data_IF_580660150916
#
_entry.id   IF_580660150916
#
_cell.length_a   1.000
_cell.length_b   1.000
_cell.length_c   1.000
_cell.angle_alpha   90.00
_cell.angle_beta   90.00
_cell.angle_gamma   90.00
#
_symmetry.space_group_name_H-M   'P 1'
#
loop_
_entity.id
_entity.type
_entity.pdbx_description
1 polymer ?
#
# COMPACT_ATOMS: atom_id res chain seq x y z
N UNK A 1 -8.24 12.12 22.26
CA UNK A 1 -9.57 13.08 22.58
C UNK A 1 -10.47 12.25 23.64
N UNK A 2 -10.83 11.49 23.13
CA UNK A 2 -11.76 10.48 24.57
C UNK A 2 -11.33 10.29 25.60
N UNK A 3 -9.82 9.44 25.62
CA UNK A 3 -8.87 9.17 26.76
C UNK A 3 -8.62 10.42 27.40
N UNK A 4 -8.01 11.39 27.13
CA UNK A 4 -8.46 12.96 27.73
C UNK A 4 -8.98 13.51 28.56
N UNK A 5 -10.47 13.62 27.63
CA UNK A 5 -11.96 13.89 28.53
C UNK A 5 -12.34 12.63 29.68
N UNK A 6 -11.52 11.54 29.44
CA UNK A 6 -12.06 10.33 30.76
C UNK A 6 -10.99 10.37 31.51
N UNK A 7 -9.45 10.74 31.07
CA UNK A 7 -8.35 11.18 31.95
C UNK A 7 -9.11 12.52 33.30
N UNK A 8 -9.55 13.47 32.49
CA UNK A 8 -9.61 14.76 33.02
C UNK A 8 -10.77 14.39 34.28
N UNK A 9 -11.58 13.73 34.16
CA UNK A 9 -12.90 13.35 34.69
C UNK A 9 -12.67 12.32 36.08
N UNK A 10 -11.78 11.59 35.64
CA UNK A 10 -11.61 10.12 36.85
C UNK A 10 -9.89 9.74 37.04
N UNK A 11 -9.18 10.86 36.34
CA UNK A 11 -7.93 10.18 36.68
C UNK A 11 -7.24 9.43 35.87
N UNK A 12 -6.42 8.40 36.08
CA UNK A 12 -5.59 7.41 35.61
C UNK A 12 -6.44 6.29 35.18
N UNK A 13 -7.40 5.90 35.98
CA UNK A 13 -8.00 4.76 36.30
C UNK A 13 -9.01 4.69 35.17
N UNK A 14 -10.08 5.88 34.86
CA UNK A 14 -10.87 5.69 33.93
C UNK A 14 -10.99 5.36 32.60
N UNK A 15 -9.77 5.81 32.06
CA UNK A 15 -9.58 5.14 30.60
C UNK A 15 -9.37 3.83 30.47
N UNK A 16 -8.66 3.48 31.59
CA UNK A 16 -8.47 2.04 31.55
C UNK A 16 -9.73 1.04 31.98
N UNK A 17 -10.32 1.22 32.81
CA UNK A 17 -12.09 0.83 33.46
C UNK A 17 -12.85 0.78 31.52
N UNK A 18 -12.99 2.08 31.11
CA UNK A 18 -13.62 2.08 30.24
C UNK A 18 -13.33 0.98 28.92
N UNK A 19 -12.29 1.33 28.48
CA UNK A 19 -11.64 1.04 27.74
C UNK A 19 -11.55 -1.13 27.62
N UNK A 20 -11.49 -1.66 29.06
CA UNK A 20 -11.36 -3.03 29.27
C UNK A 20 -12.74 -3.13 29.55
N UNK A 21 -13.73 -3.00 29.65
CA UNK A 21 -14.76 -2.68 29.65
C UNK A 21 -15.47 -2.98 28.26
N UNK A 22 -15.27 -2.26 27.19
CA UNK A 22 -15.25 -2.34 25.98
C UNK A 22 -14.76 -3.19 25.26
N UNK A 23 -13.99 -3.44 25.44
CA UNK A 23 -13.11 -5.11 24.85
C UNK A 23 -13.53 -6.17 25.74
N UNK A 24 -14.25 -6.41 26.70
CA UNK A 24 -14.94 -7.15 27.53
C UNK A 24 -16.22 -7.27 26.53
N UNK A 25 -17.01 -6.54 26.39
CA UNK A 25 -17.97 -6.95 26.16
C UNK A 25 -18.28 -6.98 24.37
N UNK A 26 -17.05 -6.33 23.69
CA UNK A 26 -16.79 -6.70 22.38
C UNK A 26 -16.20 -8.06 22.02
N UNK A 27 -15.43 -8.59 23.09
CA UNK A 27 -15.32 -10.40 22.98
C UNK A 27 -16.63 -11.29 23.39
N UNK A 28 -17.62 -11.10 24.10
CA UNK A 28 -18.68 -11.41 24.63
C UNK A 28 -19.45 -11.49 23.53
N UNK A 29 -19.76 -10.25 22.87
CA UNK A 29 -20.62 -10.11 21.12
C UNK A 29 -19.93 -11.12 20.16
N UNK A 30 -18.62 -10.73 19.73
CA UNK A 30 -17.41 -11.88 19.43
C UNK A 30 -18.61 -13.23 19.25
N UNK A 31 -17.83 -13.65 20.42
CA UNK A 31 -18.63 -15.00 20.96
C UNK A 31 -20.07 -15.93 20.47
N UNK A 32 -20.61 -14.45 20.94
CA UNK A 32 -22.05 -14.73 20.72
C UNK A 32 -22.70 -15.10 18.89
N UNK A 33 -21.64 -13.67 18.05
CA UNK A 33 -22.30 -13.57 16.91
C UNK A 33 -21.35 -14.50 15.53
N UNK A 34 -20.10 -14.81 15.67
CA UNK A 34 -19.09 -15.89 15.32
C UNK A 34 -19.55 -16.94 14.38
N UNK A 35 -19.97 -17.97 14.13
CA UNK A 35 -20.47 -18.77 13.78
C UNK A 35 -19.45 -20.02 13.88
N UNK A 36 -19.46 -20.79 14.30
CA UNK A 36 -18.21 -22.20 14.75
C UNK A 36 -17.77 -22.60 12.89
N UNK A 37 -16.67 -22.14 12.34
CA UNK A 37 -16.47 -22.44 11.16
C UNK A 37 -15.47 -23.87 11.28
N UNK A 38 -16.00 -24.71 11.48
CA UNK A 38 -15.25 -25.86 11.45
C UNK A 38 -14.56 -26.09 9.80
N UNK A 39 -13.07 -25.66 9.61
CA UNK A 39 -12.05 -25.67 8.18
C UNK A 39 -12.56 -27.63 8.45
N UNK A 40 -13.00 -27.88 7.22
CA UNK A 40 -13.31 -28.89 6.72
C UNK A 40 -12.20 -29.22 5.41
N UNK A 41 -11.45 -27.81 5.27
CA UNK A 41 -10.16 -28.40 4.13
C UNK A 41 -9.23 -28.73 5.60
N UNK A 42 -8.27 -29.60 5.20
CA UNK A 42 -7.15 -29.67 5.84
C UNK A 42 -6.38 -28.72 5.39
N UNK A 43 -5.82 -27.72 5.76
CA UNK A 43 -4.91 -27.02 5.81
C UNK A 43 -3.62 -27.31 4.97
N UNK A 44 -3.97 -27.58 3.33
CA UNK A 44 -2.48 -28.09 2.62
C UNK A 44 -1.24 -26.91 3.06
N UNK A 45 -0.31 -27.51 3.88
CA UNK A 45 0.86 -26.46 4.96
C UNK A 45 1.16 -25.58 3.71
N UNK A 46 0.96 -23.99 3.97
CA UNK A 46 1.05 -23.19 3.20
C UNK A 46 2.83 -22.94 3.28
N UNK A 47 3.53 -22.66 1.73
CA UNK A 47 4.86 -22.98 2.08
C UNK A 47 5.30 -21.38 2.18
N UNK A 48 5.64 -21.11 3.65
CA UNK A 48 6.34 -19.93 4.07
C UNK A 48 7.53 -19.38 3.70
N UNK A 49 8.63 -20.73 3.10
CA UNK A 49 9.83 -20.35 2.02
C UNK A 49 9.33 -19.79 1.08
N UNK A 50 8.23 -20.54 0.04
CA UNK A 50 7.86 -20.14 -1.66
C UNK A 50 7.05 -18.78 -1.40
N UNK A 51 6.22 -18.34 -0.03
CA UNK A 51 5.96 -16.89 0.07
C UNK A 51 6.77 -16.37 0.27
N UNK A 52 7.95 -15.95 1.05
CA UNK A 52 9.20 -15.21 1.41
C UNK A 52 10.19 -15.36 0.17
N UNK A 53 10.39 -16.27 -0.85
CA UNK A 53 11.07 -15.79 -2.38
C UNK A 53 10.48 -15.14 -2.96
N UNK A 54 9.40 -14.58 -3.18
CA UNK A 54 8.89 -13.50 -3.67
C UNK A 54 9.75 -12.33 -3.97
N UNK A 55 10.60 -11.69 -4.62
CA UNK A 55 10.93 -10.51 -5.02
C UNK A 55 9.96 -9.29 -4.45
N UNK A 56 8.37 -9.14 -5.06
CA UNK A 56 7.84 -8.18 -5.22
C UNK A 56 7.35 -8.21 -3.38
N UNK A 57 7.32 -9.23 -2.66
CA UNK A 57 6.65 -9.01 -1.13
C UNK A 57 8.14 -8.68 -0.22
N UNK A 58 8.80 -8.48 -0.33
CA UNK A 58 9.86 -7.35 -0.05
C UNK A 58 9.34 -6.02 0.10
N UNK A 59 9.65 -5.83 -1.72
CA UNK A 59 9.03 -4.20 -1.96
C UNK A 59 8.14 -3.85 -1.09
N UNK A 60 6.94 -4.56 -0.94
CA UNK A 60 5.71 -4.05 -0.14
C UNK A 60 6.03 -3.86 1.20
N UNK A 61 6.80 -5.03 1.82
CA UNK A 61 7.16 -5.19 2.82
C UNK A 61 7.54 -4.15 3.44
N UNK A 62 8.72 -3.82 2.80
CA UNK A 62 9.59 -2.30 3.22
C UNK A 62 8.78 -0.96 3.04
N UNK A 63 7.97 -1.27 1.98
CA UNK A 63 6.78 -0.33 1.91
C UNK A 63 5.82 0.21 3.34
N UNK A 64 5.55 -0.85 3.33
CA UNK A 64 4.49 -0.97 4.89
C UNK A 64 5.21 -0.50 5.64
N UNK A 65 6.65 -1.24 6.35
CA UNK A 65 7.64 -0.76 7.14
C UNK A 65 7.82 0.69 7.30
N UNK A 66 8.18 1.18 5.79
CA UNK A 66 8.35 3.06 5.97
C UNK A 66 7.40 3.69 6.48
N UNK A 67 5.94 3.41 6.32
CA UNK A 67 4.96 3.89 6.26
C UNK A 67 4.55 3.81 7.90
N UNK A 68 4.81 2.49 8.64
CA UNK A 68 4.60 2.74 10.01
C UNK A 68 5.98 3.30 11.30
N UNK A 69 7.56 2.86 10.26
CA UNK A 69 8.15 4.43 11.29
C UNK A 69 7.64 5.15 10.98
N UNK A 70 7.00 5.95 10.06
CA UNK A 70 6.92 7.15 10.23
C UNK A 70 5.50 7.59 11.21
N UNK A 71 4.78 5.97 10.93
CA UNK A 71 3.51 6.34 12.12
C UNK A 71 4.48 6.51 13.71
N UNK A 72 5.18 5.58 14.06
CA UNK A 72 5.78 5.59 15.43
C UNK A 72 6.82 6.61 15.50
N UNK A 73 7.48 7.41 15.03
CA UNK A 73 8.22 8.83 14.74
C UNK A 73 7.14 9.59 15.04
N UNK A 74 5.79 9.53 14.44
CA UNK A 74 5.00 11.05 14.69
C UNK A 74 4.32 10.83 15.99
N UNK A 75 4.37 10.03 16.65
CA UNK A 75 3.49 9.12 18.17
C UNK A 75 4.47 10.13 19.27
N UNK A 76 6.08 9.48 19.05
CA UNK A 76 7.11 9.63 20.00
C UNK A 76 7.34 11.57 19.31
N UNK A 77 7.31 11.71 18.26
CA UNK A 77 8.00 13.24 17.94
C UNK A 77 6.79 14.24 17.97
N UNK A 78 6.01 14.39 17.87
CA UNK A 78 5.03 15.38 17.33
C UNK A 78 4.35 15.82 18.69
N UNK A 79 4.27 15.38 19.80
CA UNK A 79 4.03 15.92 21.01
C UNK A 79 5.08 17.23 21.67
N UNK A 80 6.41 16.65 21.67
CA UNK A 80 7.76 17.85 21.62
C UNK A 80 7.79 18.88 20.43
N UNK A 81 7.51 18.32 19.32
CA UNK A 81 7.03 19.60 18.40
C UNK A 81 6.13 20.59 18.57
N UNK A 82 4.70 20.17 18.92
CA UNK A 82 3.69 20.83 19.42
C UNK A 82 3.91 21.81 20.79
N UNK A 83 4.88 21.48 21.11
CA UNK A 83 4.93 21.75 22.60
C UNK A 83 5.11 23.37 23.00
N UNK A 84 5.84 24.43 21.88
CA UNK A 84 5.73 25.92 21.81
C UNK A 84 4.50 26.32 21.49
N UNK A 85 3.64 25.71 20.87
CA UNK A 85 2.41 26.08 20.82
C UNK A 85 1.66 26.51 22.06
N UNK A 86 2.18 25.93 22.96
CA UNK A 86 1.53 25.46 24.71
C UNK A 86 -0.52 25.28 24.16
N UNK A 87 -1.04 23.92 23.17
CA UNK A 87 -2.19 23.81 23.35
C UNK A 87 -2.37 22.61 24.52
N UNK A 88 -3.83 22.75 24.41
CA UNK A 88 -4.25 21.84 25.93
C UNK A 88 -4.26 20.38 25.00
N UNK A 89 -4.33 19.75 26.03
CA UNK A 89 -4.49 18.07 26.00
C UNK A 89 -5.58 18.04 25.23
N UNK A 90 -6.20 18.08 25.22
CA UNK A 90 -7.75 18.06 24.29
C UNK A 90 -7.41 18.05 22.94
N UNK A 91 -6.62 19.04 22.55
CA UNK A 91 -6.48 20.24 21.49
C UNK A 91 -5.24 19.26 20.40
N UNK A 92 -4.27 18.93 21.39
CA UNK A 92 -3.45 17.79 21.15
C UNK A 92 -3.79 16.25 20.67
N UNK A 93 -4.93 15.80 21.51
CA UNK A 93 -5.48 14.45 21.32
C UNK A 93 -6.37 14.45 19.74
N UNK A 94 -7.11 15.98 19.63
CA UNK A 94 -7.35 16.02 18.27
C UNK A 94 -6.87 16.09 17.05
N UNK A 95 -5.55 16.58 17.31
CA UNK A 95 -4.26 16.96 16.36
C UNK A 95 -3.69 15.02 15.61
N UNK A 96 -3.31 14.44 16.67
CA UNK A 96 -3.40 13.18 16.85
C UNK A 96 -4.77 12.05 16.41
N UNK A 97 -5.84 12.79 16.14
CA UNK A 97 -6.70 11.98 15.59
C UNK A 97 -6.79 12.54 14.47
N UNK A 98 -7.15 13.26 13.74
CA UNK A 98 -6.59 13.33 12.18
C UNK A 98 -5.96 12.70 11.63
N UNK A 99 -5.14 11.82 11.45
CA UNK A 99 -4.42 10.98 10.44
C UNK A 99 -5.61 9.49 10.66
N UNK A 100 -5.95 9.37 12.00
CA UNK A 100 -6.75 8.44 12.16
C UNK A 100 -8.32 8.60 10.82
N UNK A 101 -8.79 9.76 10.95
CA UNK A 101 -10.23 9.87 10.93
C UNK A 101 -9.90 9.98 9.63
N UNK A 102 -8.82 10.83 8.60
CA UNK A 102 -8.60 10.90 7.24
C UNK A 102 -8.34 9.43 6.47
N UNK A 103 -7.42 8.53 7.58
CA UNK A 103 -7.07 7.21 6.91
C UNK A 103 -8.72 6.33 6.56
N UNK A 104 -9.38 6.83 8.16
CA UNK A 104 -10.50 5.72 8.04
C UNK A 104 -11.50 5.92 6.73
N UNK A 105 -11.84 7.42 6.51
CA UNK A 105 -12.71 7.81 5.13
C UNK A 105 -12.04 7.22 4.07
N UNK A 106 -10.57 7.27 3.32
CA UNK A 106 -9.80 7.03 2.84
C UNK A 106 -9.49 5.60 2.61
N UNK A 107 -9.66 4.85 3.24
CA UNK A 107 -9.56 3.27 3.45
C UNK A 107 -10.42 2.99 1.87
N UNK A 108 -11.60 2.95 2.31
CA UNK A 108 -13.06 2.23 1.76
C UNK A 108 -12.37 3.49 -0.03
N UNK A 109 -11.77 4.22 -0.08
CA UNK A 109 -11.75 4.99 -1.40
C UNK A 109 -10.79 4.35 -2.28
N UNK A 110 -9.15 3.50 -1.65
CA UNK A 110 -8.12 3.01 -1.44
C UNK A 110 -9.12 1.70 -2.44
N UNK A 111 -9.71 0.74 -1.86
CA UNK A 111 -9.66 -0.09 -1.58
C UNK A 111 -10.46 -0.39 -2.98
N UNK A 112 -11.51 0.54 -2.69
CA UNK A 112 -12.44 0.62 -4.43
C UNK A 112 -11.62 0.80 -5.55
N UNK A 113 -10.50 1.67 -5.67
CA UNK A 113 -9.57 1.89 -6.56
C UNK A 113 -8.63 0.81 -6.27
N UNK A 114 -8.50 0.07 -5.80
CA UNK A 114 -7.42 -1.46 -6.25
C UNK A 114 -8.67 -2.18 -6.85
N UNK A 115 -10.03 -2.34 -6.36
CA UNK A 115 -10.64 -3.71 -7.35
C UNK A 115 -11.53 -3.13 -8.36
N UNK A 116 -10.75 -2.01 -8.76
CA UNK A 116 -11.63 -1.15 -10.39
C UNK A 116 -10.21 -1.96 -11.30
N UNK A 117 -9.38 -2.56 -10.75
CA UNK A 117 -8.13 -3.37 -11.66
C UNK A 117 -7.23 -1.84 -12.15
N UNK A 118 -7.19 -1.02 -11.15
CA UNK A 118 -6.25 0.28 -11.45
C UNK A 118 -4.54 -0.59 -10.82
N UNK A 119 -3.40 -0.38 -11.46
CA UNK A 119 -2.47 -0.59 -11.20
C UNK A 119 -1.86 -0.40 -9.55
N UNK A 120 -2.26 -1.64 -8.77
CA UNK A 120 -2.00 -1.80 -7.47
C UNK A 120 -0.56 -0.92 -7.86
N UNK A 121 0.14 -0.99 -8.21
CA UNK A 121 2.09 -0.49 -7.75
C UNK A 121 1.69 1.16 -7.54
N UNK A 122 0.85 1.25 -8.94
CA UNK A 122 0.72 2.67 -8.88
C UNK A 122 -0.17 3.47 -7.83
N UNK A 123 -0.91 2.95 -7.27
CA UNK A 123 -1.65 3.52 -5.88
C UNK A 123 -0.98 3.17 -4.94
N UNK A 124 0.00 2.27 -4.52
CA UNK A 124 1.09 2.49 -3.48
C UNK A 124 2.09 3.55 -3.61
N UNK A 125 2.26 3.85 -4.66
CA UNK A 125 3.28 4.88 -5.38
C UNK A 125 2.69 6.01 -4.88
N UNK A 126 1.26 6.06 -5.26
CA UNK A 126 0.84 7.20 -4.93
C UNK A 126 0.44 7.93 -3.38
N UNK A 127 0.25 6.66 -2.74
CA UNK A 127 0.37 6.76 -1.48
C UNK A 127 1.59 7.18 -0.60
N UNK A 128 2.66 6.96 -1.13
CA UNK A 128 4.10 7.14 -0.71
C UNK A 128 4.33 8.21 -1.19
N UNK A 129 3.84 9.19 -2.01
CA UNK A 129 4.23 10.31 -2.25
C UNK A 129 3.22 11.42 -1.41
N UNK A 130 2.49 10.66 -1.17
CA UNK A 130 1.39 12.00 -0.41
C UNK A 130 1.99 12.37 1.13
N UNK A 131 2.37 10.76 1.55
CA UNK A 131 3.30 10.45 2.66
C UNK A 131 4.52 11.59 2.92
N UNK A 132 5.65 11.87 1.49
CA UNK A 132 6.66 12.57 1.32
C UNK A 132 5.98 13.62 1.62
N UNK A 133 4.69 14.48 1.07
CA UNK A 133 4.32 15.51 0.72
C UNK A 133 3.89 15.88 2.38
N UNK A 134 3.43 14.91 2.93
CA UNK A 134 3.55 15.43 4.76
C UNK A 134 4.83 15.43 5.56
N UNK A 135 5.65 14.69 4.99
CA UNK A 135 7.05 14.81 5.61
C UNK A 135 7.73 16.45 5.22
N UNK A 136 6.88 16.84 4.23
CA UNK A 136 7.80 17.81 3.29
C UNK A 136 7.26 18.81 3.92
N UNK A 137 5.97 19.15 4.75
CA UNK A 137 5.61 20.03 5.63
C UNK A 137 5.17 20.14 6.84
N UNK A 138 5.40 18.89 7.31
CA UNK A 138 5.77 19.21 8.91
C UNK A 138 6.52 19.64 9.76
N UNK A 139 8.00 18.88 8.82
CA UNK A 139 9.25 19.84 9.19
C UNK A 139 9.46 20.76 8.27
N UNK A 140 9.70 22.28 9.04
CA UNK A 140 9.70 22.98 7.83
C UNK A 140 11.37 22.80 7.37
N UNK A 141 11.43 22.41 5.83
CA UNK A 141 12.34 22.21 5.47
C UNK A 141 13.74 22.84 6.01
N UNK A 142 15.04 23.14 6.32
CA UNK A 142 15.83 23.94 6.33
C UNK A 142 16.04 24.62 5.39
N UNK A 143 15.62 24.56 4.26
CA UNK A 143 16.13 25.42 3.00
C UNK A 143 14.88 26.39 2.91
N UNK A 144 13.77 26.18 3.65
CA UNK A 144 12.42 26.90 3.63
C UNK A 144 12.17 27.99 4.59
N UNK A 145 12.52 29.11 5.19
CA UNK A 145 12.46 29.77 6.16
C UNK A 145 11.10 30.10 6.51
N UNK A 146 10.23 29.14 6.66
CA UNK A 146 8.89 28.93 6.76
C UNK A 146 8.72 29.12 8.49
N UNK A 147 7.95 30.01 9.05
CA UNK A 147 7.47 29.54 10.61
C UNK A 147 6.72 28.57 10.68
N UNK A 148 6.65 27.61 11.38
CA UNK A 148 5.94 26.54 11.65
C UNK A 148 4.60 27.07 11.97
N UNK A 149 3.86 26.71 11.62
CA UNK A 149 2.11 27.42 12.06
C UNK A 149 1.09 25.69 11.87
N UNK A 150 0.13 26.25 13.08
CA UNK A 150 -0.50 25.00 13.25
C UNK A 150 -1.44 24.73 12.35
N UNK A 151 -1.92 25.26 11.28
CA UNK A 151 -2.57 24.98 9.90
C UNK A 151 -1.77 24.27 9.26
N UNK A 152 -0.50 24.47 9.02
CA UNK A 152 0.15 23.68 8.13
C UNK A 152 0.27 22.39 8.78
N UNK A 153 0.25 21.81 10.13
CA UNK A 153 0.26 20.73 10.68
C UNK A 153 -0.85 19.98 10.68
N UNK A 154 -1.94 20.78 10.41
CA UNK A 154 -3.18 19.76 10.59
C UNK A 154 -3.25 19.17 9.24
N UNK A 155 -3.14 20.31 8.65
CA UNK A 155 -2.90 19.93 6.74
C UNK A 155 -2.05 18.71 6.38
N UNK A 156 -1.02 19.09 6.95
CA UNK A 156 0.29 17.31 7.11
C UNK A 156 -0.14 16.52 7.70
N UNK A 157 -0.80 16.45 8.58
CA UNK A 157 -1.45 15.07 9.47
C UNK A 157 -2.65 14.69 8.41
N UNK A 158 -3.25 15.56 7.72
CA UNK A 158 -4.42 14.94 6.83
C UNK A 158 -3.74 14.23 5.33
N UNK A 159 -2.45 14.59 5.11
CA UNK A 159 -1.92 14.10 4.16
C UNK A 159 -1.46 12.90 4.44
N UNK A 160 -0.74 12.68 5.60
CA UNK A 160 -0.31 11.95 6.02
C UNK A 160 -1.38 10.50 6.18
N UNK A 161 -2.14 10.91 6.96
CA UNK A 161 -3.65 9.82 6.81
C UNK A 161 -4.00 8.80 5.48
N UNK A 162 -4.40 10.59 4.60
CA UNK A 162 -4.70 9.89 2.81
C UNK A 162 -3.50 8.56 2.59
N UNK A 163 -1.78 9.12 2.40
CA UNK A 163 -0.91 8.89 2.10
C UNK A 163 -0.81 7.01 3.30
N UNK A 164 -0.85 6.73 4.20
CA UNK A 164 -0.57 5.52 4.92
C UNK A 164 -1.75 4.55 4.39
N UNK A 165 -3.02 5.08 4.55
CA UNK A 165 -4.33 4.65 4.34
C UNK A 165 -3.69 3.73 2.44
N UNK A 166 -3.46 4.83 1.84
CA UNK A 166 -3.32 4.01 -0.40
C UNK A 166 -2.13 3.35 0.26
N UNK A 167 -1.11 3.62 0.72
CA UNK A 167 0.53 2.52 0.71
C UNK A 167 0.34 1.42 1.52
N UNK A 168 -0.42 1.07 2.84
CA UNK A 168 -0.59 0.30 3.53
C UNK A 168 -1.55 -0.86 2.60
N UNK A 169 -2.80 -0.30 2.36
CA UNK A 169 -3.97 -1.16 1.80
C UNK A 169 -3.55 -1.58 0.27
N UNK A 170 -2.98 -0.86 -0.36
CA UNK A 170 -2.80 -0.96 -1.88
C UNK A 170 -1.63 -1.82 -1.94
N UNK A 171 -0.13 -1.96 -0.84
CA UNK A 171 0.49 -2.86 -0.53
C UNK A 171 -0.18 -4.28 -0.42
N UNK A 172 -0.76 -4.26 1.02
CA UNK A 172 -1.54 -5.53 1.43
C UNK A 172 -2.31 -6.63 0.02
N UNK A 173 -3.00 -5.23 -0.68
CA UNK A 173 -3.88 -6.04 -1.80
C UNK A 173 -2.82 -6.46 -3.00
N UNK A 174 -1.68 -5.93 -3.85
CA UNK A 174 -1.00 -5.98 -4.18
C UNK A 174 -0.17 -7.10 -3.94
N UNK A 175 0.49 -7.62 -2.58
CA UNK A 175 0.84 -8.36 -2.13
C UNK A 175 0.03 -9.62 -2.06
N UNK A 176 -1.00 -9.44 -1.93
CA UNK A 176 -2.17 -10.80 -2.14
C UNK A 176 -2.17 -10.87 -3.11
N UNK A 177 -2.19 -9.76 -4.37
CA UNK A 177 -2.38 -10.46 -5.56
C UNK A 177 -1.77 -11.37 -6.16
N UNK A 178 -0.56 -10.67 -6.09
CA UNK A 178 0.67 -11.05 -6.71
C UNK A 178 1.29 -12.80 -5.56
N UNK A 179 1.01 -12.78 -4.76
CA UNK A 179 0.96 -14.00 -4.21
C UNK A 179 0.06 -15.52 -4.87
N UNK A 180 -1.27 -14.85 -5.60
CA UNK A 180 -2.22 -15.47 -6.01
C UNK A 180 -1.50 -15.93 -7.51
N UNK A 181 -1.07 -15.07 -8.19
CA UNK A 181 -0.56 -15.07 -9.23
C UNK A 181 0.99 -16.27 -9.47
N UNK A 182 1.39 -16.40 -7.85
CA UNK A 182 1.96 -17.35 -7.98
C UNK A 182 1.91 -18.94 -7.52
N UNK A 183 0.13 -19.16 -8.03
CA UNK A 183 -0.22 -20.41 -8.05
C UNK A 183 -0.39 -20.37 -6.21
N UNK A 184 -0.83 -19.84 -5.29
CA UNK A 184 -1.21 -19.83 -4.14
C UNK A 184 -2.75 -20.40 -3.75
N UNK A 185 -2.95 -20.94 -3.63
CA UNK A 185 -4.84 -21.32 -3.56
C UNK A 185 -5.43 -19.75 -2.69
N UNK A 186 -6.21 -19.52 -3.20
CA UNK A 186 -7.22 -18.32 -2.59
C UNK A 186 -8.35 -19.33 -1.56
N UNK A 187 -7.13 -19.29 -0.03
CA UNK A 187 -7.80 -19.76 1.17
C UNK A 187 -7.40 -19.29 2.37
N UNK A 188 -8.04 -19.21 3.44
CA UNK A 188 -7.81 -18.73 4.54
C UNK A 188 -6.61 -18.19 4.86
N UNK A 189 -5.38 -19.28 4.94
CA UNK A 189 -4.35 -19.55 5.36
C UNK A 189 -3.09 -18.61 4.33
N UNK A 190 -3.27 -18.20 2.95
CA UNK A 190 -2.80 -18.00 2.23
C UNK A 190 -3.30 -15.89 2.54
N UNK A 191 -4.43 -15.63 3.18
CA UNK A 191 -4.75 -14.58 3.32
C UNK A 191 -4.16 -14.23 4.92
N UNK A 192 -4.05 -15.42 5.87
CA UNK A 192 -3.05 -15.11 6.98
C UNK A 192 -1.72 -15.42 6.48
N UNK A 193 -1.04 -15.57 5.79
CA UNK A 193 0.80 -15.37 5.63
C UNK A 193 0.66 -13.96 5.22
N UNK A 194 -0.25 -12.86 3.94
CA UNK A 194 -0.08 -11.85 3.93
C UNK A 194 -0.56 -10.86 4.95
N UNK A 195 -1.52 -11.33 5.79
CA UNK A 195 -2.17 -10.64 6.84
C UNK A 195 -1.14 -10.59 7.85
N UNK A 196 -0.12 -11.42 8.58
CA UNK A 196 1.06 -12.06 9.31
C UNK A 196 2.13 -11.23 9.00
N UNK A 197 2.84 -11.07 7.78
CA UNK A 197 3.72 -10.55 6.94
C UNK A 197 3.25 -8.80 7.15
N UNK A 198 2.42 -8.30 6.77
CA UNK A 198 1.85 -7.01 7.43
C UNK A 198 1.97 -6.47 8.51
N UNK A 199 1.23 -7.40 9.31
CA UNK A 199 1.43 -6.96 10.78
C UNK A 199 3.03 -7.26 11.72
N UNK A 200 3.18 -7.78 11.01
CA UNK A 200 4.91 -8.14 11.27
C UNK A 200 5.90 -6.81 11.50
N UNK A 201 5.56 -5.99 9.77
CA UNK A 201 6.30 -5.24 8.90
C UNK A 201 5.71 -3.72 10.25
N UNK A 202 4.41 -3.92 10.67
CA UNK A 202 3.48 -2.83 11.42
C UNK A 202 4.40 -2.75 12.26
N UNK A 203 4.63 -4.03 12.98
CA UNK A 203 5.32 -4.00 14.68
C UNK A 203 6.55 -3.72 14.49
N UNK A 204 7.40 -4.00 13.97
CA UNK A 204 9.17 -3.28 13.42
C UNK A 204 8.21 -2.27 12.71
N UNK A 205 8.02 -1.61 12.09
CA UNK A 205 7.81 -0.27 12.15
C UNK A 205 7.13 0.57 13.42
N UNK A 206 6.45 0.02 14.33
CA UNK A 206 6.01 1.26 14.93
C UNK A 206 7.06 0.53 16.26
N UNK A 207 7.55 0.10 16.78
CA UNK A 207 8.96 -0.56 17.09
C UNK A 207 9.93 0.59 17.12
N UNK A 208 10.57 0.59 15.80
CA UNK A 208 11.40 1.29 15.18
C UNK A 208 11.08 3.04 15.39
N UNK A 209 10.41 3.42 14.46
CA UNK A 209 10.09 4.47 14.43
C UNK A 209 10.09 5.43 16.00
N UNK A 210 9.46 5.16 17.17
CA UNK A 210 9.93 6.24 18.41
C UNK A 210 11.17 6.30 18.97
N UNK A 211 11.46 4.84 18.25
CA UNK A 211 13.20 4.61 19.15
C UNK A 211 14.42 5.73 18.14
N UNK A 212 13.64 5.55 16.68
CA UNK A 212 14.49 6.73 16.09
C UNK A 212 14.29 8.00 16.52
N UNK A 213 12.88 7.97 16.41
CA UNK A 213 12.42 9.89 16.79
C UNK A 213 13.00 10.48 17.96
N UNK A 214 13.45 9.59 18.89
CA UNK A 214 13.76 9.71 20.07
C UNK A 214 15.35 10.06 20.22
N UNK A 215 16.10 9.47 19.71
CA UNK A 215 17.91 9.82 19.35
C UNK A 215 17.82 10.94 17.86
N UNK A 216 16.82 10.77 17.04
CA UNK A 216 17.17 12.16 16.51
C UNK A 216 16.59 13.53 16.54
N UNK A 217 15.39 13.26 17.72
CA UNK A 217 15.15 14.43 18.58
C UNK A 217 16.24 14.69 19.28
N UNK A 218 16.96 14.08 19.67
CA UNK A 218 18.07 14.75 21.01
C UNK A 218 19.27 15.29 20.52
N UNK A 219 19.80 14.14 18.84
CA UNK A 219 20.84 14.99 18.58
C UNK A 219 21.25 15.64 17.49
N UNK A 220 19.76 15.62 16.62
CA UNK A 220 19.60 16.27 15.20
C UNK A 220 18.30 17.44 15.28
N UNK A 221 17.47 16.74 16.17
CA UNK A 221 16.45 18.11 16.41
C UNK A 221 15.39 17.58 15.44
N UNK A 222 14.21 18.34 15.54
CA UNK A 222 13.15 17.40 15.02
C UNK A 222 13.13 17.64 13.16
N UNK A 223 13.58 19.62 12.84
CA UNK A 223 13.58 19.48 11.08
C UNK A 223 14.85 18.17 10.50
N UNK A 224 15.71 17.87 10.95
CA UNK A 224 16.93 17.21 10.65
C UNK A 224 16.69 15.15 10.44
N UNK A 225 15.73 15.62 11.78
CA UNK A 225 14.80 14.23 12.05
C UNK A 225 14.35 13.86 10.90
N UNK A 226 13.24 14.80 10.38
CA UNK A 226 11.94 14.67 9.22
C UNK A 226 12.90 14.44 8.28
N UNK A 227 14.02 15.42 7.71
CA UNK A 227 14.56 15.05 6.34
C UNK A 227 15.04 13.43 6.64
N UNK A 228 15.56 12.86 7.62
CA UNK A 228 16.41 11.37 7.43
C UNK A 228 14.84 10.91 6.94
N UNK A 229 14.31 10.72 7.36
CA UNK A 229 12.86 9.63 7.36
C UNK A 229 12.01 10.18 5.73
N UNK A 230 11.74 11.73 5.13
CA UNK A 230 11.74 12.07 3.98
C UNK A 230 13.08 11.10 3.43
N UNK A 231 14.35 10.93 3.45
CA UNK A 231 14.48 10.17 2.74
C UNK A 231 14.97 8.68 2.46
N UNK A 232 14.76 8.58 3.61
CA UNK A 232 13.98 6.85 3.65
C UNK A 232 13.09 6.31 2.47
N UNK A 233 11.75 7.67 2.85
CA UNK A 233 10.71 6.95 2.20
C UNK A 233 10.76 7.45 1.13
N UNK A 234 11.50 8.44 0.39
CA UNK A 234 12.24 8.84 -1.19
C UNK A 234 12.27 7.92 -1.57
N UNK A 235 13.42 6.74 -1.24
CA UNK A 235 14.44 6.07 -1.71
C UNK A 235 12.83 4.83 -2.03
N UNK A 236 12.29 4.50 -1.03
CA UNK A 236 11.29 3.58 -0.91
C UNK A 236 10.32 3.94 -2.14
N UNK A 237 9.45 5.15 -2.15
CA UNK A 237 8.57 5.72 -3.35
C UNK A 237 9.31 5.05 -4.67
N UNK A 238 10.74 5.90 -4.77
CA UNK A 238 10.92 6.27 -6.18
C UNK A 238 11.55 4.27 -6.38
N UNK A 239 11.65 3.62 -5.62
CA UNK A 239 12.09 2.11 -5.74
C UNK A 239 10.72 1.72 -6.55
N UNK A 240 9.50 2.07 -5.66
CA UNK A 240 8.12 1.28 -6.06
C UNK A 240 8.23 1.57 -7.29
N UNK A 241 7.94 3.09 -7.91
CA UNK A 241 7.54 3.77 -8.96
C UNK A 241 8.57 3.12 -10.14
N UNK A 242 10.08 3.04 -9.93
CA UNK A 242 10.51 2.42 -10.93
C UNK A 242 10.56 0.95 -11.07
N UNK A 243 10.03 0.47 -10.47
CA UNK A 243 9.73 -0.76 -10.65
C UNK A 243 8.03 -0.89 -11.56
N UNK A 244 7.44 -0.56 -10.88
CA UNK A 244 6.44 0.15 -12.04
C UNK A 244 6.80 0.75 -13.28
N UNK A 245 7.28 1.44 -13.26
CA UNK A 245 7.63 2.29 -15.10
C UNK A 245 8.39 0.73 -15.76
N UNK A 246 9.18 0.23 -15.06
CA UNK A 246 10.00 -0.73 -15.84
C UNK A 246 8.74 -1.96 -16.77
N UNK A 247 7.73 -2.02 -15.93
CA UNK A 247 7.35 -3.26 -15.76
C UNK A 247 5.71 -2.46 -16.91
N UNK A 248 5.76 -1.09 -16.96
CA UNK A 248 4.94 -0.82 -17.72
C UNK A 248 5.72 -0.84 -19.26
N UNK A 249 6.96 -0.03 -19.50
CA UNK A 249 7.81 0.20 -20.62
C UNK A 249 8.11 -1.36 -21.12
N UNK A 250 8.26 -2.31 -20.31
CA UNK A 250 8.52 -4.10 -21.17
C UNK A 250 7.29 -4.50 -21.67
N UNK A 251 6.35 -4.13 -21.15
CA UNK A 251 4.78 -4.51 -21.50
C UNK A 251 4.65 -3.65 -22.68
N UNK A 252 4.46 -2.37 -22.52
CA UNK A 252 5.05 -1.99 -23.75
C UNK A 252 5.60 -2.02 -25.31
N UNK A 253 6.99 -2.58 -24.86
CA UNK A 253 7.99 -3.02 -25.68
C UNK A 253 7.45 -3.97 -26.26
N UNK A 254 7.01 -5.02 -25.57
CA UNK A 254 6.46 -6.15 -25.89
C UNK A 254 5.62 -6.00 -27.32
N UNK A 255 4.31 -5.10 -27.04
CA UNK A 255 3.30 -5.27 -27.58
C UNK A 255 3.08 -4.32 -28.32
N UNK A 256 4.58 -3.37 -28.96
CA UNK A 256 5.15 -2.61 -30.00
C UNK A 256 5.67 -4.00 -30.87
N UNK A 257 6.43 -4.28 -30.97
CA UNK A 257 7.39 -5.73 -31.37
C UNK A 257 6.34 -6.74 -32.04
N UNK A 258 5.34 -7.14 -31.06
CA UNK A 258 3.97 -8.20 -31.45
C UNK A 258 3.57 -6.74 -32.63
N UNK A 259 2.88 -6.34 -33.03
CA UNK A 259 2.17 -5.26 -33.73
C UNK A 259 2.74 -5.12 -34.91
N UNK A 260 4.54 -4.63 -35.26
CA UNK A 260 5.06 -4.69 -35.88
C UNK A 260 5.17 -6.25 -36.28
N UNK A 261 5.79 -7.38 -36.15
CA UNK A 261 5.93 -7.95 -36.70
C UNK A 261 4.54 -8.82 -37.21
N UNK A 262 3.53 -8.46 -36.96
CA UNK A 262 2.31 -8.61 -37.17
C UNK A 262 1.53 -7.74 -38.85
N UNK A 263 2.25 -6.54 -38.70
CA UNK A 263 2.54 -5.76 -39.73
C UNK A 263 3.24 -6.25 -41.09
N UNK A 264 4.50 -6.62 -40.66
CA UNK A 264 5.39 -7.19 -41.38
C UNK A 264 5.11 -8.57 -42.20
N UNK A 265 4.30 -9.61 -41.02
CA UNK A 265 3.53 -10.79 -41.99
C UNK A 265 2.57 -10.12 -42.92
N UNK A 266 1.59 -9.05 -42.59
CA UNK A 266 0.76 -8.81 -43.62
C UNK A 266 1.08 -8.13 -44.81
N UNK A 267 2.18 -7.34 -44.16
CA UNK A 267 2.81 -6.75 -45.72
C UNK A 267 3.64 -8.05 -47.00
N UNK A 268 4.25 -9.33 -46.54
CA UNK A 268 4.52 -10.20 -47.04
C UNK A 268 3.49 -10.88 -47.89
N UNK A 269 2.42 -10.64 -46.81
CA UNK A 269 0.93 -11.68 -47.85
C UNK A 269 0.31 -10.72 -48.88
N UNK A 270 0.74 -9.09 -48.48
CA UNK A 270 -0.20 -8.49 -49.93
C UNK A 270 1.07 -8.12 -50.90
N UNK A 271 2.40 -8.59 -50.59
CA UNK A 271 3.89 -8.39 -51.43
C UNK A 271 3.70 -9.73 -52.38
N UNK A 272 3.28 -11.17 -52.00
CA UNK A 272 3.07 -12.42 -52.41
C UNK A 272 1.66 -12.45 -52.81
N UNK A 273 0.33 -11.57 -52.88
CA UNK A 273 -0.51 -11.75 -53.44
C UNK A 273 -0.82 -10.80 -54.85
N UNK A 274 0.04 -9.88 -54.55
CA UNK A 274 0.55 -9.19 -55.98
C UNK A 274 1.19 -9.77 -56.91
N UNK A 275 1.92 -10.70 -56.52
CA UNK A 275 2.92 -12.24 -58.04
C UNK A 275 2.04 -12.91 -58.28
N UNK A 276 0.85 -12.80 -57.31
CA UNK A 276 -0.13 -13.72 -58.15
C UNK A 276 -1.62 -13.22 -58.36
N UNK A 277 -1.11 -12.52 -59.34
CA UNK A 277 -2.38 -11.96 -60.55
C UNK A 277 -2.00 -12.59 -61.54
N UNK A 278 -2.89 -14.10 -62.11
CA UNK A 278 -3.43 -14.56 -63.24
C UNK A 278 -4.34 -15.67 -62.94
N UNK A 279 -5.66 -14.56 -63.13
CA UNK A 279 -6.92 -15.27 -63.42
C UNK A 279 -7.08 -16.60 -62.62
N UNK A 280 -8.82 -16.36 -61.79
CA UNK A 280 -10.15 -16.98 -62.55
C UNK A 280 -10.34 -16.60 -61.59
N UNK A 281 -11.96 -16.05 -61.40
CA UNK A 281 -13.52 -16.05 -61.57
C UNK A 281 -14.08 -17.06 -59.94
N UNK A 282 -14.78 -15.59 -59.40
CA UNK A 282 -16.32 -16.16 -58.87
C UNK A 282 -16.08 -16.59 -57.35
N UNK A 283 -16.80 -15.83 -56.36
CA UNK A 283 -17.89 -16.66 -55.44
C UNK A 283 -17.44 -17.04 -54.27
N UNK A 284 -18.41 -16.09 -53.44
CA UNK A 284 -19.56 -16.30 -52.16
C UNK A 284 -18.24 -15.69 -50.66
N UNK A 285 -19.03 -15.36 -49.60
CA UNK A 285 -18.86 -14.80 -48.55
C UNK A 285 -19.13 -15.83 -47.54
N UNK A 286 -18.46 -15.94 -46.82
CA UNK A 286 -18.73 -16.26 -45.30
C UNK A 286 -18.02 -16.28 -44.28
N UNK A 287 -17.69 -15.16 -43.44
CA UNK A 287 -17.43 -14.80 -42.20
C UNK A 287 -17.20 -15.87 -41.24
N UNK A 288 -16.57 -16.66 -40.87
CA UNK A 288 -16.27 -16.99 -39.44
C UNK A 288 -15.01 -17.04 -38.48
N UNK A 289 -15.36 -16.19 -37.78
CA UNK A 289 -14.36 -16.26 -36.33
C UNK A 289 -13.74 -17.73 -36.20
N UNK A 290 -12.51 -17.35 -35.51
CA UNK A 290 -11.06 -18.40 -35.56
C UNK A 290 -10.87 -17.88 -33.68
N UNK A 291 -11.68 -18.39 -32.96
CA UNK A 291 -10.80 -19.02 -31.64
C UNK A 291 -9.76 -19.59 -31.65
N UNK A 292 -8.84 -19.39 -30.90
CA UNK A 292 -7.66 -19.79 -30.97
C UNK A 292 -7.83 -21.05 -29.94
N UNK A 293 -7.19 -22.19 -30.41
CA UNK A 293 -7.24 -23.43 -29.51
C UNK A 293 -5.38 -23.59 -29.96
N UNK A 294 -5.11 -23.78 -29.34
CA UNK A 294 -3.51 -24.56 -29.19
C UNK A 294 -3.73 -25.76 -28.32
N UNK A 295 -3.98 -26.68 -29.27
CA UNK A 295 -3.59 -27.98 -28.55
C UNK A 295 -2.55 -28.73 -29.67
N UNK A 296 -0.86 -29.08 -29.10
CA UNK A 296 -0.18 -29.67 -29.70
C UNK A 296 0.14 -31.12 -29.48
N UNK A 297 0.30 -32.17 -30.32
CA UNK A 297 0.15 -33.41 -30.19
C UNK A 297 1.52 -33.97 -31.73
N UNK A 298 2.40 -34.63 -31.48
CA UNK A 298 3.33 -35.29 -32.06
C UNK A 298 4.65 -34.88 -32.71
N UNK A 299 5.73 -35.71 -32.45
CA UNK A 299 6.68 -36.04 -32.89
C UNK A 299 7.34 -37.17 -32.34
N UNK A 300 7.25 -38.41 -31.80
CA UNK A 300 7.97 -39.09 -33.33
C UNK A 300 9.17 -40.16 -32.16
#
# INVERSE_FOLDING_TARGET
>A
TVGGILFDMGGFTTPFVVCGSIGFFCNAVTYIVIPSIEDKHESTPTDLRKFWSGPLIYMYAVAIFGSYVCVGFNQATLQPHLEPFKLSTTVLGLVFMIPGICNGLMTPVWGWLCDKKVNTKLLTSLGAYFTLLYLLLVGPVPFFPFETKLWLVLVSMAFFGIGIGGASICAFIATLEYTLNRGFERSIATNGLVSSMFTLCQSIGSFTGPALGGVLLQHVGYAWGTVVLFSFQAIVAVLVTTVYLREVCCSSATISRSNTHKRLLDADTATNSSSCEFTTVSGRVHKAQQYGTCNGDGLS
#
